data_IF_958322502703
#
_entry.id   IF_958322502703
#
_cell.length_a   1.000
_cell.length_b   1.000
_cell.length_c   1.000
_cell.angle_alpha   90.00
_cell.angle_beta   90.00
_cell.angle_gamma   90.00
#
_symmetry.space_group_name_H-M   'P 1'
#
loop_
_entity.id
_entity.type
_entity.pdbx_description
1 polymer ?
#
# COMPACT_ATOMS: atom_id res chain seq x y z
N UNK A 1 18.85 -8.74 -4.32
CA UNK A 1 19.62 -7.34 -3.27
C UNK A 1 19.06 -7.04 -2.04
N UNK A 2 19.61 -6.46 -1.40
CA UNK A 2 18.65 -6.13 -0.16
C UNK A 2 17.98 -4.73 -0.43
N UNK A 3 16.80 -4.61 0.14
CA UNK A 3 16.05 -3.57 -0.24
C UNK A 3 16.91 -2.01 -0.10
N UNK A 4 16.95 -1.40 -0.40
CA UNK A 4 17.34 0.01 -0.55
C UNK A 4 16.33 1.05 -1.29
N UNK A 5 16.89 2.50 -0.56
CA UNK A 5 16.40 4.08 -0.71
C UNK A 5 16.18 4.30 -2.21
N UNK A 6 17.05 3.91 -2.86
CA UNK A 6 16.83 4.01 -4.58
C UNK A 6 15.77 2.98 -4.73
N UNK A 7 15.84 1.67 -4.61
CA UNK A 7 15.26 0.54 -5.24
C UNK A 7 13.45 0.99 -4.80
N UNK A 8 13.19 1.75 -3.54
CA UNK A 8 11.97 1.73 -2.99
C UNK A 8 11.71 3.12 -4.15
N UNK A 9 12.24 4.14 -3.94
CA UNK A 9 11.81 5.08 -4.79
C UNK A 9 12.07 4.84 -6.66
N UNK A 10 12.18 3.57 -7.12
CA UNK A 10 12.18 3.39 -8.03
C UNK A 10 10.67 2.30 -8.34
N UNK A 11 10.62 1.47 -7.27
CA UNK A 11 9.15 0.81 -6.64
C UNK A 11 8.01 1.99 -6.41
N UNK A 12 7.86 3.06 -6.19
CA UNK A 12 7.32 3.98 -5.93
C UNK A 12 6.82 4.88 -7.58
N UNK A 13 7.85 5.41 -8.10
CA UNK A 13 7.95 6.15 -9.34
C UNK A 13 7.19 4.95 -10.48
N UNK A 14 7.42 3.93 -10.50
CA UNK A 14 6.59 2.89 -11.23
C UNK A 14 5.17 1.94 -10.79
N UNK A 15 4.74 2.92 -9.87
CA UNK A 15 3.74 2.13 -9.18
C UNK A 15 2.65 3.47 -8.79
N UNK A 16 2.53 4.34 -10.09
CA UNK A 16 1.39 5.41 -9.28
C UNK A 16 0.03 5.36 -8.75
N UNK A 17 -0.70 3.84 -8.72
CA UNK A 17 -2.14 3.05 -8.28
C UNK A 17 -1.83 2.21 -7.78
N UNK A 18 -2.63 1.70 -7.03
CA UNK A 18 -2.77 -0.06 -6.59
C UNK A 18 -2.65 -0.80 -7.58
N UNK A 19 -3.24 -0.84 -8.73
CA UNK A 19 -2.88 -1.85 -10.08
C UNK A 19 -1.45 -1.69 -10.51
N UNK A 20 -0.53 -1.02 -10.55
CA UNK A 20 0.67 -0.83 -11.05
C UNK A 20 1.46 -1.20 -9.78
N UNK A 21 1.40 -1.11 -8.35
CA UNK A 21 2.01 -1.74 -7.48
C UNK A 21 1.59 -3.13 -7.53
N UNK A 22 0.61 -4.14 -8.01
CA UNK A 22 0.33 -5.46 -8.00
C UNK A 22 1.14 -5.69 -9.85
N UNK A 23 1.08 -5.00 -10.49
CA UNK A 23 1.82 -5.32 -11.87
C UNK A 23 3.63 -5.54 -11.54
N UNK A 24 3.87 -4.42 -10.95
CA UNK A 24 5.40 -4.23 -10.10
C UNK A 24 5.63 -4.95 -9.32
N UNK A 25 5.49 -5.25 -8.46
CA UNK A 25 5.19 -6.63 -7.50
C UNK A 25 5.65 -7.95 -8.24
N UNK A 26 4.30 -8.28 -9.07
CA UNK A 26 4.19 -9.28 -10.09
C UNK A 26 5.35 -9.59 -10.68
N UNK A 27 5.81 -8.26 -12.18
CA UNK A 27 7.36 -8.06 -12.75
C UNK A 27 8.18 -8.58 -11.86
N UNK A 28 8.58 -8.35 -10.74
CA UNK A 28 9.91 -8.71 -9.88
C UNK A 28 9.62 -10.08 -9.26
N UNK A 29 8.40 -10.48 -8.81
CA UNK A 29 8.22 -12.37 -8.51
C UNK A 29 8.45 -12.86 -9.84
N UNK A 30 7.94 -12.55 -11.02
CA UNK A 30 8.57 -13.40 -12.52
C UNK A 30 9.40 -13.49 -12.41
N UNK A 31 10.49 -12.42 -12.59
CA UNK A 31 11.64 -12.66 -12.76
C UNK A 31 12.64 -13.39 -11.64
N UNK A 32 11.86 -13.38 -10.33
CA UNK A 32 12.84 -14.11 -9.31
C UNK A 32 12.15 -16.07 -9.29
N UNK A 33 11.05 -16.13 -10.62
CA UNK A 33 11.39 -17.08 -11.16
C UNK A 33 9.73 -18.09 -10.73
N UNK A 34 8.60 -17.22 -10.17
CA UNK A 34 7.40 -17.31 -9.53
C UNK A 34 6.28 -17.87 -10.64
N UNK A 35 5.77 -18.06 -10.80
CA UNK A 35 4.49 -18.68 -11.61
C UNK A 35 2.76 -17.79 -11.09
N UNK A 36 2.43 -17.16 -11.87
CA UNK A 36 0.98 -16.80 -11.46
C UNK A 36 0.13 -18.07 -11.47
N UNK A 37 -0.81 -18.18 -10.69
CA UNK A 37 -1.71 -18.96 -10.83
C UNK A 37 -3.20 -17.72 -10.48
N UNK A 38 -4.25 -18.56 -11.41
CA UNK A 38 -5.43 -18.20 -11.82
C UNK A 38 -6.10 -18.50 -10.76
N UNK A 39 -6.98 -17.82 -9.52
CA UNK A 39 -7.69 -18.54 -8.60
C UNK A 39 -9.15 -19.12 -9.08
N UNK A 40 -8.86 -19.10 -10.23
CA UNK A 40 -10.11 -19.90 -10.87
C UNK A 40 -9.83 -21.66 -10.88
N UNK A 41 -8.71 -22.02 -11.16
CA UNK A 41 -7.89 -23.10 -11.50
C UNK A 41 -7.55 -23.71 -10.67
N UNK A 42 -7.21 -25.29 -10.63
CA UNK A 42 -6.46 -26.31 -9.40
C UNK A 42 -5.11 -25.37 -9.22
N UNK A 43 -4.59 -25.65 -8.59
CA UNK A 43 -3.10 -25.10 -8.01
C UNK A 43 -2.33 -26.55 -7.66
N UNK A 44 -1.32 -26.65 -7.95
CA UNK A 44 0.04 -27.82 -7.72
C UNK A 44 0.52 -27.23 -5.59
N UNK A 45 0.64 -28.62 -5.64
CA UNK A 45 1.42 -28.93 -4.44
C UNK A 45 2.61 -28.52 -4.00
N UNK A 46 3.23 -27.95 -4.93
CA UNK A 46 4.94 -27.60 -4.94
C UNK A 46 5.41 -26.56 -5.51
N UNK A 47 5.81 -25.50 -5.42
CA UNK A 47 6.56 -24.32 -6.14
C UNK A 47 6.37 -22.93 -5.88
N UNK A 48 6.96 -22.18 -6.25
CA UNK A 48 6.71 -20.48 -6.08
C UNK A 48 5.92 -20.37 -6.48
N UNK A 49 4.38 -19.40 -6.29
CA UNK A 49 3.40 -18.99 -6.58
C UNK A 49 3.09 -17.46 -6.20
N UNK A 50 2.57 -17.17 -7.30
CA UNK A 50 0.86 -15.75 -6.75
C UNK A 50 0.26 -15.97 -7.28
N UNK A 51 -0.87 -14.57 -7.04
CA UNK A 51 -2.00 -14.66 -7.36
C UNK A 51 -2.21 -12.91 -7.17
N UNK A 52 -3.00 -12.37 -8.42
CA UNK A 52 -3.35 -11.25 -8.16
C UNK A 52 -4.88 -11.12 -8.51
N UNK A 53 -5.94 -9.72 -7.51
CA UNK A 53 -7.28 -10.12 -7.40
C UNK A 53 -7.03 -8.40 -7.92
N UNK A 54 -7.54 -7.50 -8.48
CA UNK A 54 -7.73 -6.29 -8.71
C UNK A 54 -6.38 -5.69 -8.50
N UNK A 55 -6.16 -4.82 -6.95
CA UNK A 55 -5.49 -4.07 -6.63
C UNK A 55 -4.73 -5.37 -5.40
N UNK A 56 -4.85 -6.29 -5.25
CA UNK A 56 -4.33 -7.05 -4.48
C UNK A 56 -3.24 -7.90 -4.74
N UNK A 57 -2.73 -8.46 -4.25
CA UNK A 57 -1.73 -9.37 -4.42
C UNK A 57 -1.27 -10.87 -3.29
N UNK A 58 -1.31 -11.72 -3.58
CA UNK A 58 -0.67 -12.98 -2.27
C UNK A 58 0.26 -13.47 -3.61
N UNK A 59 1.54 -13.72 -2.61
CA UNK A 59 2.53 -14.83 -3.22
C UNK A 59 3.21 -15.40 -2.12
N UNK A 60 3.64 -16.79 -2.10
CA UNK A 60 3.50 -18.04 -0.93
C UNK A 60 4.87 -18.94 -2.13
N UNK A 61 5.83 -19.73 -0.98
CA UNK A 61 6.60 -20.31 -1.70
C UNK A 61 5.87 -21.91 -0.73
N UNK A 62 5.76 -22.85 -1.35
CA UNK A 62 5.09 -24.51 -0.87
C UNK A 62 6.17 -25.71 -1.58
N UNK A 63 6.26 -26.45 -0.87
CA UNK A 63 6.92 -27.70 -0.71
C UNK A 63 5.41 -28.52 -0.58
N UNK A 64 6.09 -30.00 -0.88
CA UNK A 64 5.38 -31.47 -1.15
C UNK A 64 4.84 -31.60 0.36
N UNK A 65 6.09 -31.19 0.87
CA UNK A 65 6.44 -31.29 2.72
C UNK A 65 5.73 -30.71 3.55
N UNK A 66 5.76 -29.86 3.13
CA UNK A 66 5.24 -28.05 4.16
C UNK A 66 3.72 -28.25 4.83
N UNK A 67 2.75 -28.86 4.33
CA UNK A 67 1.60 -29.25 4.50
C UNK A 67 1.30 -28.88 6.26
N UNK A 68 2.28 -29.17 7.07
CA UNK A 68 2.07 -28.95 8.69
C UNK A 68 2.68 -27.64 8.75
N UNK A 69 3.19 -26.65 8.48
CA UNK A 69 4.09 -25.46 8.58
C UNK A 69 2.81 -24.99 9.02
N UNK A 70 3.61 -24.21 10.43
CA UNK A 70 2.76 -22.74 10.47
C UNK A 70 3.19 -21.53 9.62
N UNK A 71 2.24 -20.71 9.21
CA UNK A 71 2.52 -19.34 8.35
C UNK A 71 3.34 -18.43 9.02
N UNK A 72 4.44 -17.61 7.83
CA UNK A 72 4.40 -16.86 8.74
C UNK A 72 4.10 -15.29 7.34
N UNK A 73 3.15 -14.31 7.81
CA UNK A 73 2.53 -13.66 6.61
C UNK A 73 3.42 -12.50 7.14
N UNK A 74 3.56 -11.23 5.96
CA UNK A 74 3.54 -10.16 5.77
C UNK A 74 2.53 -9.79 5.14
N UNK A 75 1.99 -8.45 5.78
CA UNK A 75 0.59 -8.09 4.99
C UNK A 75 1.33 -6.54 4.99
N UNK A 76 0.45 -6.28 3.88
CA UNK A 76 0.95 -4.64 3.49
C UNK A 76 -0.67 -4.12 2.54
N UNK A 77 -0.72 -2.86 2.41
CA UNK A 77 -1.50 -2.47 1.34
C UNK A 77 -1.35 -1.79 0.07
N UNK A 78 -2.18 -1.50 -0.64
CA UNK A 78 -1.23 -0.79 -2.36
C UNK A 78 -1.50 0.42 -2.66
N UNK A 79 -2.90 0.87 -1.65
CA UNK A 79 -3.75 1.35 -2.00
C UNK A 79 -2.85 2.86 -1.00
N UNK A 80 -3.48 4.27 -1.56
CA UNK A 80 -2.79 5.27 -0.50
C UNK A 80 -3.49 6.80 -0.78
N UNK A 81 -4.02 7.29 -0.30
CA UNK A 81 -4.94 8.67 -0.30
C UNK A 81 -4.57 9.23 -1.46
N UNK A 82 -6.01 9.86 -2.22
CA UNK A 82 -5.96 10.38 -3.59
C UNK A 82 -6.47 11.28 -4.04
N UNK A 83 -6.72 11.66 -4.78
CA UNK A 83 -8.11 12.46 -5.68
C UNK A 83 -8.26 11.13 -7.14
N UNK A 84 -9.58 10.51 -7.38
CA UNK A 84 -10.25 10.14 -7.67
C UNK A 84 -10.94 10.67 -9.10
N UNK A 85 -10.96 10.30 -10.34
CA UNK A 85 -11.75 10.90 -11.57
C UNK A 85 -13.18 10.19 -10.72
N UNK A 86 -14.55 11.44 -10.68
CA UNK A 86 -15.97 11.08 -11.05
C UNK A 86 -15.90 10.34 -12.57
N UNK A 87 -16.99 9.18 -12.34
CA UNK A 87 -18.02 8.69 -13.08
C UNK A 87 -18.07 10.04 -14.25
N UNK A 88 -18.88 10.60 -14.14
CA UNK A 88 -19.24 12.28 -15.13
C UNK A 88 -18.10 13.09 -14.72
N UNK A 89 -17.06 13.22 -15.56
CA UNK A 89 -15.81 14.09 -14.69
C UNK A 89 -15.75 15.19 -16.08
N UNK A 90 -16.83 15.07 -16.88
CA UNK A 90 -16.09 16.79 -17.81
C UNK A 90 -17.38 17.82 -17.09
N UNK A 91 -16.32 18.83 -17.05
CA UNK A 91 -17.00 20.12 -16.37
C UNK A 91 -16.60 21.51 -17.42
N UNK A 92 -17.23 22.26 -17.25
CA UNK A 92 -17.02 23.41 -18.03
C UNK A 92 -17.15 24.54 -17.23
N UNK A 93 -16.04 25.70 -17.23
CA UNK A 93 -16.89 26.96 -16.37
C UNK A 93 -15.87 28.33 -16.45
N UNK A 94 -16.53 29.40 -17.22
CA UNK A 94 -15.48 30.51 -17.64
C UNK A 94 -14.30 30.47 -18.02
N UNK A 95 -14.53 29.40 -19.34
CA UNK A 95 -13.28 29.27 -20.67
C UNK A 95 -12.35 28.15 -19.78
N UNK A 96 -12.84 27.58 -18.47
CA UNK A 96 -11.96 26.13 -18.64
C UNK A 96 -12.24 24.92 -18.28
N UNK A 97 -12.13 24.31 -19.06
CA UNK A 97 -12.38 23.13 -18.70
C UNK A 97 -11.86 22.02 -17.48
N UNK A 98 -12.30 21.45 -16.65
CA UNK A 98 -12.52 21.03 -15.36
C UNK A 98 -12.69 19.51 -15.28
N UNK A 99 -11.52 18.65 -14.68
CA UNK A 99 -12.24 17.19 -14.27
C UNK A 99 -12.94 17.42 -12.75
N UNK A 100 -13.90 16.99 -12.86
CA UNK A 100 -14.15 16.44 -11.49
C UNK A 100 -14.04 14.99 -10.66
N UNK A 101 -12.99 15.83 -9.57
CA UNK A 101 -12.10 14.88 -8.67
C UNK A 101 -12.80 14.25 -7.41
N UNK A 102 -12.89 13.01 -6.99
CA UNK A 102 -13.26 12.36 -5.91
C UNK A 102 -12.31 12.27 -4.78
N UNK A 103 -11.88 12.92 -3.12
CA UNK A 103 -11.46 12.63 -2.11
C UNK A 103 -11.04 10.53 -1.78
N UNK A 104 -10.10 10.17 -2.08
CA UNK A 104 -10.23 8.73 -1.41
C UNK A 104 -9.70 8.66 -0.47
N UNK A 105 -9.58 7.59 0.62
CA UNK A 105 -8.54 7.71 1.95
C UNK A 105 -8.68 8.92 2.72
N UNK A 106 -8.37 8.86 3.77
CA UNK A 106 -7.86 10.35 4.61
C UNK A 106 -6.99 11.00 3.84
N UNK A 107 -6.89 11.95 2.52
CA UNK A 107 -6.56 12.73 2.18
C UNK A 107 -5.85 14.03 2.52
N UNK A 108 -4.44 14.14 3.11
CA UNK A 108 -4.06 15.76 3.19
C UNK A 108 -4.93 16.60 1.85
N UNK A 109 -6.06 17.18 1.77
CA UNK A 109 -5.99 17.83 0.82
C UNK A 109 -5.40 19.01 0.03
N UNK A 110 -4.89 19.88 0.95
CA UNK A 110 -4.10 21.58 0.48
C UNK A 110 -2.84 20.61 0.18
N UNK A 111 -2.15 19.75 0.18
CA UNK A 111 -0.64 18.71 0.03
C UNK A 111 -0.91 18.66 -1.84
N UNK A 112 -2.42 18.30 -2.03
CA UNK A 112 -2.77 18.48 -3.60
C UNK A 112 -2.51 19.53 -4.07
N UNK A 113 -2.84 20.75 -3.99
CA UNK A 113 -2.77 21.52 -4.62
C UNK A 113 -1.69 22.33 -5.22
N UNK A 114 -1.70 22.81 -6.40
CA UNK A 114 -0.88 23.52 -6.82
C UNK A 114 0.23 22.37 -7.45
N UNK A 115 0.26 21.43 -7.68
CA UNK A 115 0.97 20.03 -8.18
C UNK A 115 0.72 19.77 -9.56
N UNK A 116 1.46 19.56 -10.32
CA UNK A 116 1.65 18.73 -11.55
C UNK A 116 0.90 17.45 -11.42
N UNK A 117 0.11 17.12 -11.89
CA UNK A 117 -0.65 15.53 -11.63
C UNK A 117 -0.83 14.94 -13.01
N UNK A 118 -0.29 14.02 -13.18
CA UNK A 118 -0.30 13.16 -13.71
C UNK A 118 -2.14 12.10 -13.58
N UNK A 119 -2.41 11.30 -14.33
CA UNK A 119 -3.73 10.16 -14.59
C UNK A 119 -2.76 8.62 -14.82
N UNK A 120 -3.66 7.95 -13.64
CA UNK A 120 -3.43 6.29 -13.39
C UNK A 120 -4.03 5.80 -12.90
N UNK A 121 -4.20 4.52 -13.52
CA UNK A 121 -5.20 3.52 -13.30
C UNK A 121 -5.66 2.53 -14.01
N UNK A 122 -6.83 2.19 -14.33
CA UNK A 122 -7.71 0.99 -15.35
C UNK A 122 -8.76 1.20 -15.84
N UNK A 123 -8.57 0.78 -16.83
CA UNK A 123 -9.67 0.81 -17.91
C UNK A 123 -10.51 -0.78 -18.38
N UNK A 124 -11.76 -0.50 -18.14
CA UNK A 124 -12.48 -1.91 -18.62
C UNK A 124 -12.93 -1.89 -19.84
N UNK A 125 -12.67 -2.56 -20.56
CA UNK A 125 -12.70 -2.80 -21.94
C UNK A 125 -13.90 -3.81 -22.71
N UNK A 126 -14.49 -3.03 -23.26
CA UNK A 126 -15.24 -4.64 -24.09
C UNK A 126 -14.42 -5.42 -25.08
N UNK A 127 -14.55 -6.60 -24.96
CA UNK A 127 -13.52 -7.35 -25.88
C UNK A 127 -14.13 -8.65 -26.73
N UNK A 128 -15.12 -8.17 -27.82
CA UNK A 128 -16.51 -9.12 -27.82
C UNK A 128 -17.68 -9.17 -26.79
N UNK A 129 -17.56 -10.46 -26.40
CA UNK A 129 -17.97 -11.05 -25.16
C UNK A 129 -17.94 -10.59 -23.89
N UNK A 130 -16.42 -10.65 -23.60
CA UNK A 130 -15.77 -10.90 -22.85
C UNK A 130 -15.33 -8.72 -22.39
N UNK A 131 -15.23 -8.97 -20.90
CA UNK A 131 -14.36 -7.71 -20.51
C UNK A 131 -12.73 -7.98 -20.18
N UNK A 132 -12.08 -7.00 -20.74
CA UNK A 132 -10.59 -6.66 -20.58
C UNK A 132 -10.12 -5.85 -20.10
N UNK A 133 -9.42 -6.14 -19.15
CA UNK A 133 -9.05 -4.87 -18.30
C UNK A 133 -7.24 -4.39 -18.79
N UNK A 134 -7.41 -3.16 -19.02
CA UNK A 134 -5.94 -1.88 -19.95
C UNK A 134 -5.61 -1.35 -18.59
N UNK A 135 -4.33 -1.04 -18.19
CA UNK A 135 -3.65 -0.77 -17.41
C UNK A 135 -3.43 1.16 -18.47
N UNK A 136 -3.52 1.93 -17.65
CA UNK A 136 -3.80 3.41 -17.94
C UNK A 136 -2.24 4.12 -17.00
N UNK A 137 -1.23 5.16 -17.46
CA UNK A 137 -0.21 6.13 -16.70
C UNK A 137 -0.08 6.94 -17.99
N UNK A 138 -0.27 8.13 -17.61
CA UNK A 138 -0.06 9.36 -18.46
C UNK A 138 0.68 10.17 -17.34
N UNK A 139 2.26 9.82 -17.49
CA UNK A 139 3.34 10.86 -16.67
C UNK A 139 3.59 12.11 -17.86
N UNK A 140 2.27 12.93 -17.58
CA UNK A 140 2.56 14.44 -18.17
C UNK A 140 1.50 15.24 -17.56
N UNK A 141 1.80 16.64 -16.96
CA UNK A 141 1.34 17.76 -16.29
C UNK A 141 0.07 18.36 -17.08
N UNK A 142 -1.22 17.05 -16.52
CA UNK A 142 -2.26 17.30 -17.54
C UNK A 142 -3.05 17.76 -16.77
N UNK A 143 -2.99 17.42 -15.82
CA UNK A 143 -4.17 17.89 -13.99
C UNK A 143 -3.78 18.94 -13.62
N UNK A 144 -3.92 20.14 -12.92
CA UNK A 144 -3.64 20.89 -11.58
C UNK A 144 -5.05 21.15 -10.83
N UNK A 145 -4.95 21.29 -9.62
CA UNK A 145 -5.84 21.67 -8.44
C UNK A 145 -5.15 23.44 -7.98
N UNK A 146 -5.77 24.36 -8.94
CA UNK A 146 -5.36 25.77 -8.20
C UNK A 146 -5.72 25.95 -7.29
N UNK A 147 -5.11 26.52 -6.07
CA UNK A 147 -5.31 27.04 -4.96
C UNK A 147 -6.10 28.31 -5.21
N UNK A 148 -6.87 28.96 -4.36
CA UNK A 148 -7.69 30.07 -4.40
C UNK A 148 -6.35 31.69 -4.01
N UNK A 149 -6.31 32.61 -4.63
CA UNK A 149 -5.25 33.34 -4.98
C UNK A 149 -5.52 34.38 -3.41
N UNK A 150 -4.76 34.51 -2.38
CA UNK A 150 -4.60 34.72 -1.30
C UNK A 150 -5.26 35.92 -1.00
N UNK A 151 -5.51 36.99 -2.11
CA UNK A 151 -6.11 38.19 -2.42
C UNK A 151 -7.92 38.15 -2.11
N UNK A 152 -8.14 37.24 -2.38
CA UNK A 152 -9.89 36.67 -2.30
C UNK A 152 -9.77 35.49 -1.48
N UNK A 153 -9.39 35.11 -0.69
CA UNK A 153 -9.47 34.81 0.76
C UNK A 153 -10.12 35.46 1.66
N UNK A 154 -10.90 34.87 2.47
CA UNK A 154 -11.29 35.83 3.56
C UNK A 154 -10.79 35.47 4.78
N UNK A 155 -10.42 33.91 4.93
CA UNK A 155 -9.44 33.64 6.02
C UNK A 155 -7.59 33.44 5.38
N UNK A 156 -6.95 34.31 5.78
CA UNK A 156 -5.67 34.70 5.19
C UNK A 156 -4.63 33.78 5.97
N UNK A 157 -5.11 32.84 6.93
CA UNK A 157 -4.64 32.06 8.03
C UNK A 157 -4.01 30.71 8.15
N UNK A 158 -4.86 30.29 7.38
CA UNK A 158 -5.64 28.55 7.05
C UNK A 158 -6.10 28.39 5.40
N UNK A 159 -5.82 27.57 5.17
CA UNK A 159 -6.29 26.94 3.52
C UNK A 159 -7.18 25.46 3.76
N UNK A 160 -8.89 25.81 4.01
CA UNK A 160 -10.00 25.06 4.38
C UNK A 160 -10.51 24.59 2.84
N UNK A 161 -10.30 23.25 2.43
CA UNK A 161 -10.93 23.41 1.17
C UNK A 161 -12.48 22.06 1.42
N UNK A 162 -13.15 22.51 0.65
CA UNK A 162 -14.63 21.72 0.72
C UNK A 162 -14.24 20.68 -0.61
N UNK A 163 -14.40 19.05 -0.38
CA UNK A 163 -14.16 18.12 -0.71
C UNK A 163 -14.98 17.80 -2.24
N UNK A 164 -15.64 18.58 -2.29
CA UNK A 164 -16.87 18.34 -3.64
C UNK A 164 -16.35 19.82 -4.62
N UNK A 165 -16.10 21.29 -4.10
CA UNK A 165 -16.03 22.08 -4.42
C UNK A 165 -14.44 22.22 -4.75
N UNK A 166 -13.59 22.59 -4.21
CA UNK A 166 -12.25 22.90 -4.27
C UNK A 166 -11.45 21.79 -4.72
N UNK A 167 -11.47 20.77 -4.89
CA UNK A 167 -10.40 20.03 -5.60
C UNK A 167 -10.86 19.21 -7.20
N UNK A 168 -11.43 19.72 -7.64
CA UNK A 168 -11.51 19.37 -8.80
C UNK A 168 -10.29 20.40 -9.76
N UNK A 169 -10.03 19.70 -10.88
CA UNK A 169 -8.60 19.62 -11.15
C UNK A 169 -8.84 20.45 -12.73
N UNK A 170 -8.37 21.44 -13.19
CA UNK A 170 -8.49 22.56 -14.60
C UNK A 170 -7.18 21.25 -15.26
N UNK A 171 -7.85 21.50 -16.12
CA UNK A 171 -7.11 20.37 -17.62
C UNK A 171 -6.66 21.04 -18.83
N UNK A 172 -7.30 22.36 -19.02
CA UNK A 172 -7.37 23.33 -20.15
C UNK A 172 -7.86 24.16 -20.43
N UNK A 173 -8.31 24.96 -21.72
CA UNK A 173 -9.21 25.82 -22.02
C UNK A 173 -9.70 25.53 -22.93
N UNK A 174 -11.08 25.97 -23.23
CA UNK A 174 -12.08 25.74 -24.21
C UNK A 174 -13.50 26.95 -24.11
N UNK A 175 -14.34 26.42 -25.16
CA UNK A 175 -15.77 26.99 -25.34
C UNK A 175 -16.50 26.33 -25.11
N UNK A 176 -16.35 24.88 -24.50
CA UNK A 176 -17.19 23.61 -23.70
C UNK A 176 -16.32 22.67 -22.76
N UNK A 177 -17.48 21.56 -22.60
CA UNK A 177 -16.61 20.09 -21.90
C UNK A 177 -15.66 19.52 -22.73
N UNK A 178 -14.79 18.86 -22.42
CA UNK A 178 -14.42 17.66 -23.06
C UNK A 178 -13.61 16.24 -22.99
N UNK A 179 -14.63 15.39 -23.53
CA UNK A 179 -14.39 14.13 -22.83
C UNK A 179 -12.92 13.87 -22.42
N UNK A 180 -12.40 13.57 -20.88
CA UNK A 180 -11.66 13.13 -20.51
C UNK A 180 -11.39 11.96 -20.40
N UNK A 181 -12.53 10.93 -20.04
CA UNK A 181 -12.21 9.59 -21.02
C UNK A 181 -11.99 9.38 -22.30
N UNK A 182 -12.49 9.82 -23.24
CA UNK A 182 -11.79 9.94 -24.31
C UNK A 182 -10.04 10.14 -24.51
N UNK A 183 -9.87 11.30 -23.80
CA UNK A 183 -8.51 11.40 -23.72
C UNK A 183 -7.84 9.94 -23.08
N UNK A 184 -8.07 9.76 -21.89
CA UNK A 184 -7.43 8.71 -21.29
C UNK A 184 -7.66 7.42 -21.99
N UNK A 185 -8.52 6.95 -23.07
CA UNK A 185 -9.10 5.65 -23.44
C UNK A 185 -8.10 5.86 -25.33
N UNK A 186 -7.90 6.75 -25.52
CA UNK A 186 -6.79 7.36 -26.65
C UNK A 186 -5.36 6.90 -26.44
N UNK A 187 -5.02 7.67 -24.98
CA UNK A 187 -3.64 7.14 -24.31
C UNK A 187 -3.40 5.84 -23.78
N UNK A 188 -4.41 4.87 -23.69
CA UNK A 188 -4.32 3.43 -23.37
C UNK A 188 -4.50 2.78 -24.92
N UNK A 189 -5.15 3.35 -25.57
CA UNK A 189 -4.75 3.00 -27.13
C UNK A 189 -6.07 1.89 -27.59
N UNK A 190 -7.42 2.45 -26.71
CA UNK A 190 -8.54 1.55 -26.89
C UNK A 190 -9.66 2.66 -27.29
N UNK A 191 -10.83 2.10 -28.03
CA UNK A 191 -11.90 3.17 -28.24
C UNK A 191 -12.84 3.46 -27.33
N UNK A 192 -13.12 5.12 -26.99
CA UNK A 192 -13.85 5.36 -25.75
C UNK A 192 -15.20 4.55 -25.89
N UNK A 193 -15.51 4.39 -26.97
CA UNK A 193 -16.96 3.27 -26.94
C UNK A 193 -16.92 1.95 -26.56
N UNK A 194 -15.57 1.20 -26.52
CA UNK A 194 -15.47 0.16 -25.84
C UNK A 194 -15.22 0.31 -24.05
N UNK A 195 -15.11 1.37 -23.41
CA UNK A 195 -14.99 1.70 -22.28
C UNK A 195 -15.82 1.34 -21.45
N UNK A 196 -16.24 0.34 -20.59
CA UNK A 196 -17.28 0.06 -20.10
C UNK A 196 -17.36 0.64 -18.74
N UNK A 197 -16.15 1.00 -18.02
CA UNK A 197 -16.25 1.11 -16.75
C UNK A 197 -14.59 1.77 -16.36
N UNK A 198 -14.07 2.23 -15.35
CA UNK A 198 -12.95 2.89 -15.20
C UNK A 198 -12.60 3.06 -13.78
N UNK A 199 -11.55 2.88 -13.51
CA UNK A 199 -10.92 2.83 -11.54
C UNK A 199 -9.90 4.44 -12.58
N UNK A 200 -10.17 5.29 -12.44
CA UNK A 200 -8.82 6.49 -12.71
C UNK A 200 -7.90 7.37 -11.36
N UNK A 201 -7.18 8.00 -11.23
CA UNK A 201 -6.88 8.49 -9.84
C UNK A 201 -5.29 9.08 -10.32
N UNK A 202 -5.34 10.80 -9.61
CA UNK A 202 -4.32 11.47 -10.03
C UNK A 202 -2.71 11.21 -9.14
N UNK A 203 -1.70 11.31 -9.64
CA UNK A 203 -1.16 11.22 -8.66
C UNK A 203 0.42 12.05 -9.45
N UNK A 204 1.10 12.53 -8.44
CA UNK A 204 2.08 13.51 -8.39
C UNK A 204 3.14 13.49 -9.36
N UNK A 205 3.41 14.35 -10.49
CA UNK A 205 4.86 13.61 -11.26
C UNK A 205 6.08 14.26 -10.83
N UNK A 206 6.19 14.91 -9.46
CA UNK A 206 7.44 15.16 -8.65
C UNK A 206 7.89 13.44 -8.89
N UNK A 207 9.32 13.50 -8.91
CA UNK A 207 10.15 12.12 -8.85
C UNK A 207 10.48 11.66 -7.59
N UNK A 208 10.09 10.38 -7.31
CA UNK A 208 10.66 10.07 -5.58
C UNK A 208 12.03 10.68 -5.56
N UNK A 209 12.75 10.83 -4.36
CA UNK A 209 14.49 10.88 -4.44
C UNK A 209 14.50 11.03 -2.71
N UNK A 210 16.12 10.27 -2.78
CA UNK A 210 16.77 11.28 -1.72
C UNK A 210 16.76 12.30 -0.91
N UNK A 211 16.58 12.94 -0.24
CA UNK A 211 16.70 14.57 0.72
C UNK A 211 17.25 14.21 1.68
N UNK A 212 17.63 15.74 1.85
CA UNK A 212 18.97 15.86 3.23
C UNK A 212 19.89 16.04 2.76
N UNK A 213 20.84 17.05 3.13
CA UNK A 213 22.24 17.31 2.94
C UNK A 213 23.19 15.89 2.56
N UNK A 214 22.78 14.77 3.45
CA UNK A 214 23.74 13.44 2.81
C UNK A 214 23.22 12.53 1.96
N UNK A 215 21.81 12.88 2.43
CA UNK A 215 20.78 11.55 1.04
C UNK A 215 20.35 10.54 2.76
N UNK A 216 19.77 11.44 3.46
CA UNK A 216 19.70 10.45 5.33
C UNK A 216 17.71 10.69 4.91
N UNK A 217 17.15 11.24 3.91
CA UNK A 217 16.10 10.73 3.79
C UNK A 217 15.22 10.32 2.93
N UNK A 218 13.97 9.72 2.91
CA UNK A 218 13.27 9.81 1.77
C UNK A 218 12.20 10.23 1.27
N UNK A 219 11.94 10.97 0.50
CA UNK A 219 10.99 12.29 -0.23
C UNK A 219 10.55 11.48 -1.53
N UNK A 220 9.14 10.89 -0.99
CA UNK A 220 8.17 10.40 -1.97
C UNK A 220 6.75 10.46 -1.75
N UNK A 221 5.74 10.55 -3.12
CA UNK A 221 4.43 9.72 -2.95
C UNK A 221 4.24 8.42 -2.03
N UNK A 222 3.19 8.04 -1.44
CA UNK A 222 2.41 7.01 -1.49
C UNK A 222 3.41 5.91 -0.16
N UNK A 223 4.40 6.54 0.48
CA UNK A 223 5.38 6.12 1.31
C UNK A 223 4.36 4.79 2.32
N UNK A 224 3.45 5.98 2.91
CA UNK A 224 2.16 4.81 2.52
C UNK A 224 1.08 4.66 1.99
N UNK A 225 1.14 3.57 1.73
CA UNK A 225 2.38 2.24 2.29
C UNK A 225 2.80 1.45 1.11
N UNK A 226 3.47 2.01 0.43
CA UNK A 226 4.23 1.29 -0.52
C UNK A 226 5.29 0.85 0.02
N UNK A 227 5.83 1.60 1.19
CA UNK A 227 7.36 1.15 1.82
C UNK A 227 7.37 -0.02 2.46
N UNK A 228 6.15 -0.34 2.85
CA UNK A 228 6.03 -1.75 3.37
C UNK A 228 5.89 -2.83 2.36
N UNK A 229 4.86 -2.65 1.21
CA UNK A 229 4.69 -3.36 0.16
C UNK A 229 5.78 -3.90 -0.85
N UNK A 230 7.16 -2.89 -0.87
CA UNK A 230 8.51 -2.77 -1.38
C UNK A 230 9.43 -3.43 -0.33
N UNK A 231 9.61 -3.12 1.01
CA UNK A 231 10.40 -3.76 2.06
C UNK A 231 9.73 -4.89 1.86
N UNK A 232 8.57 -6.01 2.15
CA UNK A 232 7.78 -6.45 2.74
C UNK A 232 8.34 -7.76 1.43
N UNK A 233 8.33 -7.18 0.17
CA UNK A 233 8.57 -7.93 -1.38
C UNK A 233 9.60 -8.35 -1.40
N UNK A 234 10.62 -7.70 -0.70
CA UNK A 234 12.28 -7.59 -1.12
C UNK A 234 12.65 -8.99 0.10
N UNK A 235 11.72 -8.37 1.48
CA UNK A 235 12.06 -9.35 2.42
C UNK A 235 11.50 -10.77 2.24
N UNK A 236 10.47 -11.18 1.47
CA UNK A 236 9.94 -12.06 1.31
C UNK A 236 10.67 -12.95 -0.30
N UNK A 237 11.01 -12.52 -1.04
CA UNK A 237 12.07 -12.90 -2.36
C UNK A 237 13.44 -13.65 -1.64
N UNK A 238 14.07 -12.82 0.07
CA UNK A 238 15.28 -13.09 0.39
C UNK A 238 14.67 -13.73 1.53
N UNK A 239 13.54 -14.21 1.98
CA UNK A 239 13.46 -15.45 3.17
C UNK A 239 13.69 -16.64 2.46
N UNK A 240 14.49 -17.49 3.46
CA UNK A 240 14.85 -18.64 3.08
C UNK A 240 13.86 -20.02 3.12
N UNK A 241 13.98 -21.23 2.42
CA UNK A 241 13.12 -22.15 1.95
C UNK A 241 12.89 -23.34 3.51
N UNK A 242 14.45 -22.97 4.50
CA UNK A 242 14.36 -24.21 5.22
C UNK A 242 14.41 -23.59 6.73
N UNK A 243 13.19 -22.68 7.04
CA UNK A 243 13.22 -22.05 8.17
C UNK A 243 11.68 -23.09 9.45
N UNK A 244 11.03 -23.70 9.03
CA UNK A 244 10.66 -24.59 9.82
C UNK A 244 8.87 -24.04 9.43
N UNK A 245 8.62 -22.66 8.86
CA UNK A 245 7.70 -21.80 8.66
C UNK A 245 7.15 -21.99 7.03
N UNK A 246 6.36 -21.43 6.69
CA UNK A 246 5.86 -21.11 5.25
C UNK A 246 5.78 -19.84 5.24
N UNK A 247 6.62 -18.83 4.09
CA UNK A 247 6.46 -17.55 4.18
C UNK A 247 5.20 -17.38 3.03
N UNK A 248 4.40 -16.22 3.33
CA UNK A 248 3.23 -15.54 3.08
C UNK A 248 3.83 -14.23 2.99
N UNK A 249 3.43 -13.59 1.60
CA UNK A 249 3.43 -11.99 1.35
C UNK A 249 1.68 -11.66 0.90
N UNK A 250 0.94 -10.80 1.50
CA UNK A 250 -0.27 -10.14 0.83
C UNK A 250 0.02 -8.86 1.06
N UNK A 251 -0.76 -8.43 -0.13
CA UNK A 251 -0.84 -6.66 -0.16
C UNK A 251 -2.47 -6.49 -0.57
N UNK A 252 -2.95 -6.18 0.12
CA UNK A 252 -4.54 -5.47 -0.12
C UNK A 252 -4.58 -4.44 -0.44
N UNK A 253 -5.62 -3.86 -1.33
CA UNK A 253 -6.27 -2.94 -1.71
C UNK A 253 -7.19 -2.34 -0.42
N UNK A 254 -7.59 -1.07 -1.03
CA UNK A 254 -9.00 -0.37 -0.12
C UNK A 254 -8.17 -0.69 1.49
N UNK A 255 -7.08 -0.33 1.85
CA UNK A 255 -6.48 -0.02 3.71
C UNK A 255 -7.74 1.29 3.46
N UNK A 256 -7.19 2.59 2.67
CA UNK A 256 -7.79 3.64 3.58
C UNK A 256 -8.96 3.89 3.27
N UNK A 257 -9.89 3.09 2.88
CA UNK A 257 -11.29 3.13 2.99
C UNK A 257 -12.01 1.95 3.70
N UNK A 258 -11.55 1.73 5.14
CA UNK A 258 -11.30 0.43 5.55
C UNK A 258 -11.98 -0.97 5.48
N UNK A 259 -10.93 -0.85 4.28
CA UNK A 259 -10.66 -2.70 3.97
C UNK A 259 -12.17 -3.70 3.41
N UNK A 260 -13.53 -3.12 3.37
CA UNK A 260 -14.93 -4.08 3.42
C UNK A 260 -14.64 -3.67 1.76
N UNK A 261 -13.85 -4.81 1.05
CA UNK A 261 -14.30 -5.19 -0.06
C UNK A 261 -13.53 -6.68 -0.69
N UNK A 262 -13.93 -7.04 -1.83
CA UNK A 262 -13.76 -8.39 -2.24
C UNK A 262 -12.52 -8.74 -2.38
N UNK A 263 -11.18 -7.93 -2.06
CA UNK A 263 -10.14 -7.76 -2.02
C UNK A 263 -9.10 -7.11 -0.90
N UNK A 264 -9.96 -6.03 0.00
CA UNK A 264 -9.41 -5.52 0.78
C UNK A 264 -9.35 -6.39 2.11
N UNK A 265 -8.33 -6.32 3.28
CA UNK A 265 -8.39 -7.13 4.34
C UNK A 265 -9.57 -7.57 4.89
N UNK A 266 -10.47 -7.01 4.94
CA UNK A 266 -11.23 -7.38 5.95
C UNK A 266 -12.86 -8.48 4.80
N UNK A 267 -11.96 -8.73 4.19
CA UNK A 267 -12.45 -10.11 2.77
C UNK A 267 -11.42 -11.42 3.19
N UNK A 268 -11.69 -12.51 2.76
CA UNK A 268 -11.86 -13.92 3.13
C UNK A 268 -10.51 -14.09 2.29
N UNK A 269 -9.99 -12.83 1.04
CA UNK A 269 -8.94 -13.83 -0.14
C UNK A 269 -7.69 -14.24 0.75
N UNK A 270 -7.19 -13.70 1.30
CA UNK A 270 -6.37 -14.07 2.35
C UNK A 270 -6.52 -15.74 3.41
N UNK A 271 -7.44 -15.92 3.61
CA UNK A 271 -8.31 -16.86 4.31
C UNK A 271 -8.22 -17.99 3.79
N UNK A 272 -8.82 -17.74 2.33
CA UNK A 272 -9.20 -18.66 0.94
C UNK A 272 -8.07 -19.03 0.45
N UNK A 273 -6.72 -17.95 0.27
CA UNK A 273 -5.57 -18.30 -0.72
C UNK A 273 -4.75 -19.67 0.72
N UNK A 274 -4.83 -19.44 1.89
CA UNK A 274 -3.87 -20.04 2.71
C UNK A 274 -4.80 -21.50 3.23
N UNK A 275 -6.02 -21.69 2.89
CA UNK A 275 -7.06 -23.07 3.02
C UNK A 275 -6.43 -23.75 1.89
N UNK A 276 -6.36 -23.19 0.31
CA UNK A 276 -6.04 -23.64 -0.70
C UNK A 276 -4.87 -23.64 -0.69
N UNK A 277 -3.66 -23.07 -0.35
CA UNK A 277 -2.47 -24.04 -0.40
C UNK A 277 -2.30 -25.25 0.35
N UNK A 278 -2.76 -24.98 1.64
CA UNK A 278 -2.60 -26.38 2.85
C UNK A 278 -3.73 -27.40 1.53
N UNK A 279 -4.60 -27.48 0.83
CA UNK A 279 -5.41 -28.31 -0.10
C UNK A 279 -4.11 -28.68 -1.01
N UNK A 280 -3.99 -28.03 -2.02
CA UNK A 280 -3.12 -28.00 -2.54
C UNK A 280 -1.78 -29.17 -2.13
N UNK A 281 -1.32 -29.17 -1.16
CA UNK A 281 -0.31 -29.41 -1.14
C UNK A 281 -0.74 -31.09 -0.26
N UNK A 282 -1.92 -31.29 -0.41
CA UNK A 282 -2.67 -32.65 0.16
C UNK A 282 -3.02 -32.70 1.46
N UNK A 283 -2.99 -31.41 2.22
CA UNK A 283 -3.34 -31.54 3.71
C UNK A 283 -5.05 -31.22 3.49
N UNK A 284 -5.78 -31.35 4.65
CA UNK A 284 -7.11 -31.23 4.94
C UNK A 284 -7.17 -29.64 5.19
N UNK A 285 -8.91 -29.88 5.76
CA UNK A 285 -9.33 -28.39 6.10
C UNK A 285 -8.44 -28.62 7.96
N UNK A 286 -8.73 -29.75 8.25
CA UNK A 286 -8.55 -29.77 9.63
C UNK A 286 -6.92 -29.15 9.89
N UNK A 287 -6.12 -29.87 9.11
CA UNK A 287 -4.77 -29.43 8.90
C UNK A 287 -4.80 -27.92 8.75
N UNK A 288 -5.32 -27.13 7.93
CA UNK A 288 -5.66 -25.77 7.35
C UNK A 288 -5.56 -25.51 9.26
N UNK A 289 -7.26 -25.72 9.54
CA UNK A 289 -7.50 -25.28 11.13
C UNK A 289 -6.36 -25.36 12.18
N UNK A 290 -5.20 -26.00 11.97
CA UNK A 290 -4.76 -26.32 13.20
C UNK A 290 -3.50 -25.46 12.60
N UNK A 291 -3.10 -25.45 11.36
CA UNK A 291 -2.02 -23.87 11.55
C UNK A 291 -2.11 -22.89 12.11
N UNK A 292 -3.54 -22.53 12.09
CA UNK A 292 -4.00 -20.75 12.30
C UNK A 292 -3.11 -20.99 13.43
N UNK A 293 -3.32 -21.36 14.74
CA UNK A 293 -2.98 -20.69 15.80
C UNK A 293 -1.17 -20.92 16.31
N UNK A 294 -0.58 -21.58 15.33
CA UNK A 294 0.65 -21.79 15.33
C UNK A 294 1.69 -20.52 14.07
N UNK A 295 0.52 -20.45 13.26
CA UNK A 295 0.93 -18.93 12.24
C UNK A 295 1.27 -17.56 13.04
N UNK A 296 1.44 -16.84 12.54
CA UNK A 296 1.41 -15.22 12.58
C UNK A 296 1.84 -14.41 11.61
N UNK A 297 1.11 -13.16 12.13
CA UNK A 297 0.92 -12.05 10.93
C UNK A 297 1.83 -11.23 11.54
N UNK A 298 2.80 -10.34 10.31
CA UNK A 298 3.26 -9.26 10.54
C UNK A 298 2.25 -7.71 9.60
N UNK A 299 1.70 -7.35 10.13
CA UNK A 299 0.66 -6.23 9.88
C UNK A 299 1.90 -4.67 9.81
N UNK A 300 1.80 -5.11 8.70
CA UNK A 300 3.34 -3.90 8.11
C UNK A 300 2.05 -2.65 7.68
N UNK A 301 2.47 -1.60 8.32
CA UNK A 301 1.72 -0.44 7.96
C UNK A 301 3.06 0.72 8.31
N UNK A 302 2.90 2.00 7.99
CA UNK A 302 3.95 2.77 8.15
C UNK A 302 3.84 3.23 9.79
N UNK A 303 4.65 3.89 10.26
CA UNK A 303 4.14 4.55 12.00
C UNK A 303 4.80 6.10 12.05
N UNK A 304 4.01 6.83 13.05
CA UNK A 304 4.21 7.88 12.71
C UNK A 304 5.46 8.60 13.58
N UNK A 305 7.07 8.87 13.00
CA UNK A 305 8.08 9.79 13.24
C UNK A 305 8.01 10.93 14.29
N UNK A 306 8.44 10.96 15.35
CA UNK A 306 7.93 12.63 16.58
C UNK A 306 8.44 13.64 15.38
N UNK A 307 7.17 14.05 15.07
CA UNK A 307 7.11 15.73 14.30
C UNK A 307 8.11 16.69 15.18
N UNK A 308 9.38 17.06 14.47
CA UNK A 308 10.06 18.35 15.18
C UNK A 308 9.74 19.45 15.47
N UNK A 309 8.61 20.29 14.77
CA UNK A 309 7.63 20.97 15.01
C UNK A 309 6.60 20.79 15.89
N UNK A 310 5.55 18.93 16.48
CA UNK A 310 4.80 18.97 17.41
C UNK A 310 5.10 17.91 17.99
N UNK A 311 6.13 17.75 18.76
CA UNK A 311 7.01 16.65 19.53
C UNK A 311 5.60 16.53 20.47
N UNK A 312 4.68 17.25 21.08
CA UNK A 312 3.68 17.36 22.02
C UNK A 312 2.57 15.99 21.67
N UNK A 313 2.67 16.24 20.50
CA UNK A 313 1.22 15.45 19.45
C UNK A 313 2.01 13.78 19.74
N UNK A 314 3.49 13.38 20.11
CA UNK A 314 3.31 12.00 20.48
C UNK A 314 3.50 11.74 21.95
N UNK A 315 3.19 10.52 22.41
CA UNK A 315 3.41 10.11 23.72
C UNK A 315 4.86 10.31 24.14
N UNK A 316 5.25 11.11 25.66
CA UNK A 316 6.29 11.60 26.13
C UNK A 316 7.52 10.51 26.42
N UNK A 317 7.11 8.91 26.68
CA UNK A 317 7.71 8.53 26.87
C UNK A 317 7.84 7.44 25.22
N UNK A 318 7.79 7.46 24.54
CA UNK A 318 7.19 6.75 23.54
C UNK A 318 8.01 7.60 21.76
N UNK A 319 8.69 8.73 21.92
CA UNK A 319 8.89 9.30 21.40
C UNK A 319 9.57 8.24 20.22
N UNK A 320 9.98 8.71 18.64
CA UNK A 320 10.08 7.16 17.54
C UNK A 320 11.46 8.43 16.39
N UNK A 321 12.37 8.07 16.27
CA UNK A 321 13.14 8.10 15.88
C UNK A 321 13.01 7.67 14.52
N UNK A 322 13.70 8.67 13.26
CA UNK A 322 13.76 8.57 11.35
C UNK A 322 14.90 7.46 11.82
N UNK A 323 15.62 6.20 10.98
CA UNK A 323 16.68 6.01 10.80
C UNK A 323 17.22 5.17 11.97
N UNK A 324 16.14 4.79 12.57
CA UNK A 324 16.47 4.46 14.75
C UNK A 324 15.56 2.86 14.30
N UNK A 325 15.54 2.29 13.25
CA UNK A 325 15.02 1.14 13.05
C UNK A 325 13.21 0.81 13.03
N UNK A 326 12.66 -0.31 12.74
CA UNK A 326 11.41 -0.63 12.43
C UNK A 326 10.54 -0.33 14.23
N UNK A 327 9.43 0.20 13.99
CA UNK A 327 8.47 0.72 14.47
C UNK A 327 7.45 -0.54 15.06
N UNK A 328 7.26 -1.20 16.24
CA UNK A 328 6.23 -1.74 16.96
C UNK A 328 5.33 -1.02 17.38
N UNK A 329 4.31 -1.29 17.06
CA UNK A 329 2.45 -0.31 17.74
C UNK A 329 1.85 -1.06 18.26
N UNK A 330 1.60 -1.06 19.50
CA UNK A 330 0.75 -1.18 20.51
C UNK A 330 -0.24 0.18 20.22
N UNK A 331 -1.20 -0.54 20.57
CA UNK A 331 -2.46 0.43 21.42
C UNK A 331 -3.92 -0.72 22.09
N UNK A 332 -3.69 -0.94 23.84
CA UNK A 332 -4.60 -1.95 24.26
C UNK A 332 -6.06 -1.95 24.15
N UNK A 333 -6.44 -0.95 23.31
CA UNK A 333 -8.17 -0.68 22.60
C UNK A 333 -8.29 -1.72 21.06
N UNK A 334 -6.93 -2.35 20.86
CA UNK A 334 -6.95 -2.82 19.65
C UNK A 334 -7.46 -2.33 18.32
N UNK A 335 -6.25 -0.91 18.49
CA UNK A 335 -6.19 -0.20 16.97
C UNK A 335 -4.93 -0.46 16.22
N UNK A 336 -4.06 -1.62 16.83
CA UNK A 336 -3.15 -2.35 16.42
C UNK A 336 -3.44 -3.54 17.35
N UNK A 337 -3.15 -4.67 16.27
CA UNK A 337 -3.15 -6.00 17.00
C UNK A 337 -2.09 -6.78 17.65
N UNK A 338 -1.06 -5.92 17.82
CA UNK A 338 0.01 -6.36 18.68
C UNK A 338 -0.56 -6.78 20.07
N UNK A 339 0.52 -7.96 20.50
CA UNK A 339 0.29 -8.44 21.94
C UNK A 339 1.63 -8.72 22.76
N UNK A 340 1.94 -9.07 23.53
CA UNK A 340 3.00 -9.59 24.37
C UNK A 340 3.56 -10.76 23.64
N UNK A 341 2.78 -11.50 22.81
CA UNK A 341 3.25 -13.13 22.33
C UNK A 341 3.53 -12.22 20.88
N UNK A 342 3.16 -11.51 19.91
CA UNK A 342 3.36 -11.10 19.24
C UNK A 342 4.88 -9.99 18.74
N UNK A 343 4.68 -8.83 19.69
CA UNK A 343 5.50 -8.48 20.24
C UNK A 343 6.66 -9.00 20.13
N UNK A 344 6.86 -10.10 21.41
CA UNK A 344 8.17 -10.97 21.59
C UNK A 344 8.65 -11.43 20.15
N UNK A 345 7.92 -12.04 19.09
CA UNK A 345 8.21 -12.76 18.52
C UNK A 345 8.85 -11.87 16.69
N UNK A 346 8.27 -10.53 17.40
CA UNK A 346 8.98 -9.75 16.13
C UNK A 346 9.92 -8.59 16.33
N UNK A 347 10.21 -8.68 17.96
CA UNK A 347 11.51 -8.53 18.75
C UNK A 347 12.94 -9.39 18.56
N UNK A 348 12.06 -10.42 18.73
CA UNK A 348 13.23 -11.80 18.40
C UNK A 348 14.10 -11.50 16.98
N UNK A 349 12.94 -11.28 15.52
CA UNK A 349 13.16 -11.44 14.55
C UNK A 349 14.62 -10.13 14.35
N UNK A 350 13.82 -9.11 15.26
CA UNK A 350 14.63 -7.64 14.97
C UNK A 350 16.15 -8.05 15.87
N UNK A 351 15.98 -8.65 16.56
CA UNK A 351 17.54 -9.16 17.28
C UNK A 351 18.39 -10.44 16.27
N UNK A 352 17.50 -10.73 15.58
CA UNK A 352 18.31 -11.89 14.54
C UNK A 352 19.10 -11.37 13.40
N UNK A 353 18.48 -10.26 13.02
CA UNK A 353 18.78 -9.16 11.82
C UNK A 353 19.51 -8.13 12.20
N UNK A 354 19.81 -8.19 13.61
CA UNK A 354 20.87 -6.86 13.98
C UNK A 354 20.44 -5.71 14.09
N UNK A 355 19.22 -5.74 13.88
CA UNK A 355 18.58 -3.78 13.96
C UNK A 355 17.80 -3.51 14.94
N UNK A 356 17.86 -2.58 15.48
CA UNK A 356 17.43 -1.55 16.25
C UNK A 356 15.65 -2.05 16.53
N UNK A 357 14.64 -1.58 17.15
CA UNK A 357 13.51 -2.03 17.25
C UNK A 357 12.90 -0.61 18.64
N UNK A 358 12.14 -0.06 17.78
CA UNK A 358 11.45 1.17 18.72
C UNK A 358 10.31 0.89 18.58
N UNK A 359 9.18 1.52 19.89
CA UNK A 359 8.08 1.10 20.43
C UNK A 359 7.40 2.42 20.47
N UNK A 360 5.77 2.50 19.84
CA UNK A 360 5.13 2.68 19.58
C UNK A 360 3.95 2.58 20.01
N UNK A 361 3.65 3.78 21.40
CA UNK A 361 2.55 3.90 21.75
C UNK A 361 1.61 5.18 21.39
N UNK A 362 0.12 5.44 21.19
CA UNK A 362 -0.65 6.21 20.84
C UNK A 362 -0.81 7.01 22.18
N UNK A 363 -0.88 8.59 21.98
CA UNK A 363 -1.49 8.96 23.22
C UNK A 363 -3.25 8.87 23.48
N UNK A 364 -3.09 8.51 24.70
CA UNK A 364 -4.57 7.65 25.18
C UNK A 364 -5.35 9.08 24.64
N UNK A 365 -5.36 10.39 24.88
CA UNK A 365 -6.72 11.94 24.83
C UNK A 365 -6.29 11.91 23.40
N UNK A 366 -6.08 11.32 22.32
CA UNK A 366 -6.12 11.46 20.90
C UNK A 366 -6.93 10.08 20.72
N UNK A 367 -7.81 10.22 19.00
CA UNK A 367 -8.19 9.06 18.03
C UNK A 367 -6.87 8.82 17.62
N UNK A 368 -6.54 7.64 18.02
CA UNK A 368 -5.23 6.76 16.57
C UNK A 368 -6.53 5.63 15.69
N UNK A 369 -5.64 6.15 14.46
CA UNK A 369 -6.48 5.28 13.48
C UNK A 369 -6.21 3.49 13.56
N UNK A 370 -6.39 2.55 12.50
CA UNK A 370 -6.71 1.13 12.52
C UNK A 370 -5.69 0.83 11.34
N UNK A 371 -5.51 -0.02 11.49
CA UNK A 371 -5.01 -0.86 10.18
C UNK A 371 -5.69 -1.95 9.84
N UNK A 372 -5.12 -2.86 8.88
CA UNK A 372 -5.62 -4.51 8.33
C UNK A 372 -5.21 -5.03 9.69
N UNK A 373 -4.48 -4.97 10.52
CA UNK A 373 -4.12 -5.46 11.67
C UNK A 373 -4.89 -6.22 12.60
N UNK A 374 -5.68 -5.59 13.28
CA UNK A 374 -6.89 -6.22 13.93
C UNK A 374 -7.74 -6.65 12.68
N UNK A 375 -8.35 -5.91 11.70
CA UNK A 375 -9.09 -7.06 11.02
C UNK A 375 -8.73 -8.60 10.40
N UNK A 376 -7.36 -8.73 9.95
CA UNK A 376 -7.12 -9.68 9.63
C UNK A 376 -6.87 -10.51 10.62
N UNK A 377 -6.63 -10.07 12.11
CA UNK A 377 -6.79 -10.94 13.53
C UNK A 377 -8.00 -11.09 13.44
N UNK A 378 -9.04 -10.30 13.63
CA UNK A 378 -10.49 -10.68 13.88
C UNK A 378 -10.81 -12.07 12.70
N UNK A 379 -10.50 -11.85 11.30
CA UNK A 379 -11.14 -12.56 10.46
C UNK A 379 -10.46 -14.00 10.10
N UNK A 380 -9.17 -14.26 10.40
CA UNK A 380 -8.24 -15.36 10.33
C UNK A 380 -8.03 -16.09 11.55
N UNK A 381 -8.38 -14.96 12.73
CA UNK A 381 -7.85 -15.93 13.96
C UNK A 381 -6.27 -16.30 14.16
N UNK A 382 -5.28 -15.69 13.25
CA UNK A 382 -3.82 -15.66 13.48
C UNK A 382 -3.42 -14.68 14.39
N UNK A 383 -2.43 -15.18 15.27
CA UNK A 383 -1.76 -14.07 16.35
C UNK A 383 -1.33 -13.17 15.31
N UNK A 384 -1.32 -11.75 15.24
CA UNK A 384 -1.03 -10.15 14.72
C UNK A 384 0.16 -9.63 15.04
N UNK A 385 1.50 -9.30 14.68
CA UNK A 385 1.71 -8.14 15.63
C UNK A 385 1.80 -6.66 14.50
N UNK A 386 1.60 -5.56 14.46
CA UNK A 386 1.71 -4.13 13.76
C UNK A 386 2.79 -3.19 14.38
N UNK A 387 3.66 -3.27 12.48
CA UNK A 387 5.10 -2.71 12.16
C UNK A 387 5.13 -1.89 11.75
N UNK A 388 5.72 -0.94 11.68
CA UNK A 388 6.26 -0.17 10.06
C UNK A 388 7.44 0.78 10.59
N UNK A 389 8.07 1.47 9.21
CA UNK A 389 9.12 2.32 9.36
C UNK A 389 8.34 3.53 9.68
N UNK A 390 9.37 4.10 10.10
CA UNK A 390 8.64 6.00 10.75
C UNK A 390 8.79 6.79 9.52
N UNK A 391 7.99 7.63 9.23
CA UNK A 391 7.63 8.59 8.24
C UNK A 391 6.82 10.10 8.94
N UNK A 392 7.09 10.89 8.74
CA UNK A 392 6.26 12.43 9.13
C UNK A 392 5.61 12.41 7.84
N UNK A 393 4.52 13.51 8.01
CA UNK A 393 3.48 13.87 6.78
C UNK A 393 2.40 12.59 5.94
N UNK A 394 2.45 11.70 7.14
CA UNK A 394 1.09 10.27 6.73
C UNK A 394 -0.07 11.27 6.11
N UNK A 395 -0.17 10.62 4.79
CA UNK A 395 -1.61 10.97 4.06
C UNK A 395 -1.38 12.05 3.23
N UNK A 396 -0.04 12.80 3.04
CA UNK A 396 0.43 13.77 2.17
C UNK A 396 0.32 13.39 0.37
N UNK A 397 0.42 14.05 -0.16
CA UNK A 397 0.51 13.94 -1.70
C UNK A 397 2.08 13.97 -1.84
N UNK A 398 3.08 14.62 -0.75
CA UNK A 398 4.64 13.39 -0.69
C UNK A 398 4.98 13.96 1.04
N UNK A 399 5.35 12.45 0.86
CA UNK A 399 5.86 11.91 2.58
C UNK A 399 7.33 12.17 2.92
N UNK A 400 7.52 11.96 3.79
CA UNK A 400 9.34 12.14 4.45
C UNK A 400 9.69 10.69 5.18
N UNK A 401 10.52 9.96 5.04
CA UNK A 401 10.89 8.85 5.64
C UNK A 401 12.48 8.81 5.65
N UNK A 402 12.71 8.02 6.93
CA UNK A 402 14.51 7.41 7.14
C UNK A 402 14.49 6.74 5.89
N UNK A 403 16.05 7.31 5.41
CA UNK A 403 16.62 6.28 4.54
C UNK A 403 17.21 5.25 4.94
N UNK A 404 17.60 4.88 6.20
CA UNK A 404 18.15 3.84 6.69
C UNK A 404 16.93 2.65 7.30
N UNK A 405 15.96 3.29 7.64
CA UNK A 405 14.74 2.58 7.98
C UNK A 405 14.27 1.58 7.18
N UNK A 406 14.61 2.11 5.55
CA UNK A 406 13.89 0.73 4.29
C UNK A 406 15.04 -0.52 4.48
N UNK A 407 16.00 -0.69 4.57
CA UNK A 407 17.03 -1.68 4.65
C UNK A 407 16.80 -2.16 6.35
N UNK A 408 16.56 -1.76 7.23
CA UNK A 408 16.64 -2.35 8.47
C UNK A 408 15.26 -2.96 8.35
N UNK A 409 14.00 -2.88 7.79
CA UNK A 409 12.49 -2.76 8.21
C UNK A 409 12.57 -4.09 7.36
N UNK A 410 13.07 -3.94 5.90
CA UNK A 410 13.53 -5.19 5.21
C UNK A 410 13.88 -6.51 5.67
N UNK A 411 15.03 -6.05 6.73
CA UNK A 411 15.45 -7.20 7.35
C UNK A 411 15.39 -7.80 8.53
N UNK A 412 14.20 -7.11 9.43
CA UNK A 412 13.43 -7.34 10.39
C UNK A 412 12.51 -8.41 9.64
N UNK A 413 11.37 -7.98 8.79
CA UNK A 413 10.54 -8.83 8.03
C UNK A 413 11.41 -9.89 7.23
N UNK A 414 12.25 -10.10 7.15
CA UNK A 414 13.05 -11.16 6.13
C UNK A 414 13.42 -12.20 7.86
N UNK A 415 14.09 -11.71 8.50
CA UNK A 415 13.83 -12.93 9.78
C UNK A 415 12.73 -12.96 10.54
N UNK A 416 11.75 -12.39 10.12
CA UNK A 416 10.04 -12.82 11.17
C UNK A 416 9.92 -13.70 9.68
N UNK A 417 9.85 -13.57 8.35
CA UNK A 417 9.78 -14.56 7.26
C UNK A 417 10.43 -16.21 7.58
N UNK A 418 11.66 -15.95 7.24
CA UNK A 418 12.62 -17.07 7.72
C UNK A 418 13.15 -17.20 9.31
N UNK A 419 12.89 -17.29 10.35
CA UNK A 419 13.39 -17.04 11.88
C UNK A 419 14.35 -18.42 11.55
N UNK A 420 15.84 -17.83 11.99
CA UNK A 420 16.76 -18.70 12.86
C UNK A 420 16.99 -19.94 13.30
#
# INVERSE_FOLDING_TARGET
>A
MPASPHGLCEFIDASPSPFHVCRTAAERLRTAGFTEVSESDPWSGAGDFFTVRAGSLIAWRTDEDDRALPFRIVGAHTDSPNLRVKQHPDRYVSGWQVVALQPYGGAWLNSWLDRDLGISGRLSVRDGNAIRHTLVRVDEPILRVPQLAIHLSEDRKGVELNPQRHVNAVWGVGDGPRSFLGFVADEAGVDEDDVLGFDLMTHDLTPSRLAGVDGELVSAPRLDNQATCYAGLEAFLAAGADAGVLPVLVLFDHEEVGSQSDHGAQSELLLTVLERITLAAGGSREDFLRRLPTSMVASGDMAHATHPNYPERHEPGHLIEVNAGPVLKVQPNLRYATDGRTAAAFALACAQAGVNLQRYEHRADLPCGSTIGPMTAANTGIPTVDVGAAQLAMHSAREVMGAADVADYSAALQAFLSPA
#
